data_IF_397055568353
#
_entry.id   IF_397055568353
#
_cell.length_a   1.000
_cell.length_b   1.000
_cell.length_c   1.000
_cell.angle_alpha   90.00
_cell.angle_beta   90.00
_cell.angle_gamma   90.00
#
_symmetry.space_group_name_H-M   'P 1'
#
loop_
_entity.id
_entity.type
_entity.pdbx_description
1 polymer ?
#
# COMPACT_ATOMS: atom_id res chain seq x y z
N UNK A 1 -61.24 -43.57 27.40
CA UNK A 1 -61.96 -42.94 27.10
C UNK A 1 -62.44 -41.70 27.54
N UNK A 2 -62.90 -40.90 26.91
CA UNK A 2 -62.90 -38.86 27.64
C UNK A 2 -61.50 -38.15 28.37
N UNK A 3 -61.29 -37.26 27.85
CA UNK A 3 -62.41 -35.82 27.57
C UNK A 3 -61.25 -34.84 27.01
N UNK A 4 -61.96 -34.69 25.48
CA UNK A 4 -62.79 -32.81 25.08
C UNK A 4 -61.36 -32.01 25.44
N UNK A 5 -61.70 -31.58 24.21
CA UNK A 5 -60.91 -30.26 23.50
C UNK A 5 -61.08 -29.01 24.53
N UNK A 6 -60.02 -28.30 24.46
CA UNK A 6 -60.09 -26.91 24.36
C UNK A 6 -59.68 -26.26 23.05
N UNK A 7 -60.25 -25.52 22.24
CA UNK A 7 -59.81 -24.66 21.34
C UNK A 7 -59.77 -23.11 21.92
N UNK A 8 -58.43 -22.32 21.82
CA UNK A 8 -58.09 -21.03 21.99
C UNK A 8 -56.83 -20.17 21.06
N UNK A 9 -57.73 -19.84 20.00
CA UNK A 9 -56.12 -18.86 19.83
C UNK A 9 -56.11 -17.68 20.12
N UNK A 10 -54.92 -17.22 20.43
CA UNK A 10 -54.57 -16.60 20.99
C UNK A 10 -53.79 -15.50 19.98
N UNK A 11 -54.10 -14.54 19.30
CA UNK A 11 -53.50 -13.55 18.72
C UNK A 11 -53.30 -12.70 19.20
N UNK A 12 -52.04 -12.17 19.39
CA UNK A 12 -51.38 -10.76 19.83
C UNK A 12 -50.87 -9.98 19.19
N UNK A 13 -51.36 -8.38 18.76
CA UNK A 13 -51.06 -7.38 18.49
C UNK A 13 -50.00 -6.41 18.71
N UNK A 14 -49.32 -6.21 18.03
CA UNK A 14 -48.25 -5.12 17.88
C UNK A 14 -47.73 -4.13 18.70
N UNK A 15 -46.99 -3.81 19.16
CA UNK A 15 -45.90 -2.25 19.82
C UNK A 15 -44.42 -2.92 19.76
N UNK A 16 -43.85 -2.36 18.84
CA UNK A 16 -43.47 -0.78 18.18
C UNK A 16 -42.32 -0.75 18.74
N UNK A 17 -41.23 -0.84 18.11
CA UNK A 17 -39.79 -0.53 18.46
C UNK A 17 -39.02 -0.59 16.63
N UNK A 18 -39.58 0.65 15.80
CA UNK A 18 -38.29 0.41 14.79
C UNK A 18 -37.32 1.27 14.89
N UNK A 19 -36.34 0.33 15.73
CA UNK A 19 -35.11 1.01 15.41
C UNK A 19 -34.56 1.00 14.33
N UNK A 20 -34.19 2.40 13.94
CA UNK A 20 -33.43 2.62 12.23
C UNK A 20 -32.26 2.40 13.07
N UNK A 21 -31.51 1.54 11.98
CA UNK A 21 -29.75 0.96 12.31
C UNK A 21 -29.60 2.57 11.63
N UNK A 22 -28.83 3.54 12.24
CA UNK A 22 -27.93 4.58 11.48
C UNK A 22 -26.57 3.70 10.70
N UNK A 23 -26.82 3.77 9.47
CA UNK A 23 -26.01 3.28 8.74
C UNK A 23 -24.75 4.33 8.88
N UNK A 24 -23.65 3.81 9.86
CA UNK A 24 -22.61 4.87 9.35
C UNK A 24 -22.06 4.54 8.34
N UNK A 25 -22.27 5.22 7.58
CA UNK A 25 -21.53 5.81 5.93
C UNK A 25 -20.09 6.00 6.60
N UNK A 26 -19.15 4.79 6.59
CA UNK A 26 -17.77 5.36 7.17
C UNK A 26 -17.19 6.56 5.62
N UNK A 27 -16.75 7.35 6.02
CA UNK A 27 -16.37 8.27 5.19
C UNK A 27 -14.97 7.45 4.68
N UNK A 28 -15.22 7.67 2.77
CA UNK A 28 -14.00 6.56 2.43
C UNK A 28 -12.65 7.45 2.66
N UNK A 29 -11.73 7.23 3.44
CA UNK A 29 -10.68 7.66 3.99
C UNK A 29 -9.81 8.13 2.96
N UNK A 30 -9.32 9.46 2.43
CA UNK A 30 -9.17 9.72 1.18
C UNK A 30 -7.76 8.96 1.52
N UNK A 31 -7.01 7.83 0.77
CA UNK A 31 -5.63 7.61 0.60
C UNK A 31 -4.64 9.06 0.88
N UNK A 32 -3.63 9.04 1.53
CA UNK A 32 -2.82 10.37 1.67
C UNK A 32 -1.64 9.69 0.42
N UNK A 33 -2.06 10.83 -0.44
CA UNK A 33 -1.36 11.06 -1.83
C UNK A 33 -0.06 11.71 -1.18
N UNK A 34 1.25 11.11 -1.16
CA UNK A 34 2.24 11.94 -1.09
C UNK A 34 2.76 12.28 -2.39
N UNK A 35 2.36 12.79 -2.76
CA UNK A 35 3.09 13.59 -4.81
C UNK A 35 2.53 12.62 -5.63
N UNK A 36 0.77 12.47 -5.50
CA UNK A 36 0.39 11.45 -6.43
C UNK A 36 0.66 9.83 -6.26
N UNK A 37 1.48 9.53 -5.42
CA UNK A 37 1.54 7.90 -5.26
C UNK A 37 0.30 7.19 -4.31
N UNK A 38 -0.29 6.85 -5.00
CA UNK A 38 -1.78 5.98 -4.37
C UNK A 38 -1.67 5.04 -3.74
N UNK A 39 -1.67 4.87 -2.89
CA UNK A 39 -1.78 3.52 -2.06
C UNK A 39 -1.59 1.99 -2.62
N UNK A 40 -0.72 1.23 -2.33
CA UNK A 40 -0.44 -0.12 -2.72
C UNK A 40 1.00 0.11 -3.74
N UNK A 41 1.04 1.30 -4.18
CA UNK A 41 2.70 1.44 -4.88
C UNK A 41 3.55 2.00 -4.35
N UNK A 42 4.74 1.45 -5.13
CA UNK A 42 6.31 1.92 -4.84
C UNK A 42 6.64 2.92 -6.17
N UNK A 43 6.55 4.71 -5.48
CA UNK A 43 6.55 5.66 -6.61
C UNK A 43 8.25 6.08 -6.69
N UNK A 44 8.92 6.24 -7.84
CA UNK A 44 9.89 7.00 -8.10
C UNK A 44 9.72 8.37 -8.10
N UNK A 45 10.51 9.06 -8.19
CA UNK A 45 10.59 10.56 -8.39
C UNK A 45 11.90 11.66 -8.93
N UNK A 46 12.34 12.29 -9.86
CA UNK A 46 13.25 13.25 -9.90
C UNK A 46 13.25 14.23 -8.87
N UNK A 47 14.38 14.79 -8.96
CA UNK A 47 14.64 16.30 -8.20
C UNK A 47 13.48 16.78 -7.47
N UNK A 48 12.78 16.93 -8.80
CA UNK A 48 11.47 17.92 -8.61
C UNK A 48 10.33 17.62 -8.34
N UNK A 49 10.33 16.18 -7.45
CA UNK A 49 8.73 15.61 -7.05
C UNK A 49 8.15 15.45 -8.31
N UNK A 50 8.94 15.15 -9.17
CA UNK A 50 7.87 14.36 -10.99
C UNK A 50 8.16 12.87 -10.88
N UNK A 51 7.15 12.39 -11.18
CA UNK A 51 7.12 11.14 -11.23
C UNK A 51 7.37 10.30 -12.15
N UNK A 52 8.43 9.74 -12.29
CA UNK A 52 8.99 9.04 -13.29
C UNK A 52 8.94 7.16 -13.27
N UNK A 53 8.49 6.77 -12.32
CA UNK A 53 8.07 5.48 -12.38
C UNK A 53 6.90 4.81 -10.92
N UNK A 54 6.69 3.76 -11.10
CA UNK A 54 5.42 3.13 -10.07
C UNK A 54 5.34 1.60 -10.30
N UNK A 55 5.53 1.18 -9.46
CA UNK A 55 5.37 -0.32 -9.22
C UNK A 55 4.28 -1.03 -8.24
N UNK A 56 3.58 -1.70 -8.49
CA UNK A 56 2.66 -2.56 -7.67
C UNK A 56 2.90 -3.79 -7.18
N UNK A 57 3.30 -4.42 -7.97
CA UNK A 57 3.70 -5.82 -7.99
C UNK A 57 4.79 -6.12 -7.38
N UNK A 58 4.45 -7.13 -6.19
CA UNK A 58 5.36 -8.28 -5.35
C UNK A 58 6.42 -9.21 -6.29
N UNK A 59 7.41 -8.88 -6.15
CA UNK A 59 8.49 -9.56 -7.34
C UNK A 59 9.63 -10.52 -6.69
N UNK A 60 9.71 -11.55 -7.08
CA UNK A 60 10.56 -12.16 -6.84
C UNK A 60 11.86 -11.98 -7.69
N UNK A 61 12.00 -11.16 -8.59
CA UNK A 61 13.64 -10.95 -9.16
C UNK A 61 13.39 -9.04 -9.52
N UNK A 62 14.44 -8.49 -9.42
CA UNK A 62 14.56 -7.52 -10.04
C UNK A 62 14.09 -6.67 -11.17
N UNK A 63 13.16 -5.68 -10.98
CA UNK A 63 12.64 -5.39 -12.10
C UNK A 63 13.69 -3.79 -12.45
N UNK A 64 13.82 -3.96 -13.96
CA UNK A 64 14.21 -2.75 -14.57
C UNK A 64 13.70 -1.60 -14.76
N UNK A 65 14.60 -0.24 -13.72
CA UNK A 65 13.51 1.22 -13.70
C UNK A 65 13.61 1.63 -15.40
N UNK A 66 14.14 1.30 -16.20
CA UNK A 66 14.17 1.86 -17.81
C UNK A 66 14.08 3.25 -17.65
N UNK A 67 13.20 4.02 -17.97
CA UNK A 67 13.44 5.75 -17.81
C UNK A 67 13.38 6.38 -16.61
N UNK A 68 12.79 5.62 -15.70
CA UNK A 68 12.99 6.13 -13.71
C UNK A 68 14.57 5.60 -13.59
N UNK A 69 15.45 5.61 -13.86
CA UNK A 69 16.73 4.99 -13.49
C UNK A 69 17.54 6.49 -12.89
N UNK A 70 18.05 6.62 -12.29
CA UNK A 70 18.43 7.93 -11.38
C UNK A 70 17.65 8.65 -10.66
N UNK A 71 16.69 8.16 -10.56
CA UNK A 71 15.62 8.90 -9.58
C UNK A 71 16.16 9.06 -8.37
N UNK A 72 15.62 10.41 -8.11
CA UNK A 72 16.44 11.29 -6.94
C UNK A 72 15.32 10.80 -5.20
N UNK A 73 14.22 10.43 -5.76
CA UNK A 73 13.55 9.89 -4.32
C UNK A 73 12.74 8.24 -4.79
N UNK A 74 12.08 7.87 -3.68
CA UNK A 74 11.13 6.72 -3.50
C UNK A 74 10.50 6.81 -2.77
N UNK A 75 9.13 6.75 -2.94
CA UNK A 75 7.68 6.63 -1.75
C UNK A 75 7.33 5.23 -2.14
N UNK A 76 7.86 4.36 -0.82
CA UNK A 76 6.81 3.37 -0.67
C UNK A 76 5.55 3.43 0.10
N UNK A 77 4.02 3.38 -0.30
CA UNK A 77 2.84 3.81 0.06
C UNK A 77 2.37 2.33 0.60
N UNK A 78 2.99 1.64 0.48
CA UNK A 78 2.55 -0.08 0.73
C UNK A 78 2.61 0.00 2.33
N UNK A 79 1.81 -1.38 2.74
CA UNK A 79 1.67 -1.21 4.37
C UNK A 79 2.44 -2.21 4.81
N UNK A 80 2.74 -3.58 4.03
CA UNK A 80 3.20 -4.99 4.41
C UNK A 80 4.55 -4.88 3.15
N UNK A 81 4.47 -4.57 2.20
CA UNK A 81 5.86 -4.95 1.66
C UNK A 81 6.99 -3.94 1.53
N UNK A 82 7.88 -4.25 1.39
CA UNK A 82 9.32 -3.68 1.57
C UNK A 82 9.92 -3.37 0.32
N UNK A 83 10.30 -2.06 -0.32
CA UNK A 83 10.52 -1.86 -1.58
C UNK A 83 12.51 -2.02 -1.24
N UNK A 84 13.30 -2.90 -1.72
CA UNK A 84 14.33 -2.65 -2.52
C UNK A 84 14.80 -1.87 -3.66
N UNK A 85 15.88 -1.32 -3.66
CA UNK A 85 16.59 -0.86 -4.71
C UNK A 85 17.48 -1.38 -4.61
N UNK A 86 18.26 -1.95 -6.03
CA UNK A 86 19.51 -1.58 -6.83
C UNK A 86 20.30 -0.88 -7.28
N UNK A 87 21.22 -0.22 -6.67
CA UNK A 87 22.28 0.37 -7.21
C UNK A 87 23.54 0.24 -8.42
N UNK A 88 24.04 1.03 -9.45
CA UNK A 88 24.81 0.66 -10.67
C UNK A 88 26.05 0.04 -9.64
N UNK A 89 26.56 0.58 -8.30
CA UNK A 89 27.31 0.41 -7.85
C UNK A 89 27.35 -1.36 -7.08
N UNK A 90 26.40 -2.03 -7.40
CA UNK A 90 25.87 -3.28 -6.56
C UNK A 90 24.95 -3.10 -5.42
N UNK A 91 25.32 -1.82 -4.57
CA UNK A 91 24.49 -1.77 -3.53
C UNK A 91 23.03 -1.94 -3.58
N UNK A 92 22.37 -2.41 -2.63
CA UNK A 92 20.97 -2.88 -2.01
C UNK A 92 20.56 -1.62 -1.04
N UNK A 93 19.64 -1.31 -1.49
CA UNK A 93 19.13 0.09 -0.27
C UNK A 93 17.53 -0.47 0.08
N UNK A 94 17.31 -0.07 1.07
CA UNK A 94 15.98 -0.69 1.31
C UNK A 94 14.83 0.53 2.04
N UNK A 95 13.54 -0.01 1.36
CA UNK A 95 12.62 1.07 2.16
C UNK A 95 11.16 0.52 2.38
N UNK A 96 11.33 0.87 3.85
CA UNK A 96 10.09 0.25 4.95
C UNK A 96 8.46 0.29 4.02
N UNK A 97 7.70 0.26 4.50
CA UNK A 97 6.23 0.39 4.62
C UNK A 97 6.17 1.77 4.73
N UNK A 98 5.41 2.63 4.14
CA UNK A 98 4.72 3.85 4.28
C UNK A 98 5.76 5.11 4.77
N UNK A 99 7.23 5.02 3.95
CA UNK A 99 8.39 5.13 3.95
C UNK A 99 8.66 5.87 2.93
N UNK A 100 9.26 7.18 2.65
CA UNK A 100 10.38 7.92 1.84
C UNK A 100 11.37 8.40 1.88
N UNK A 101 12.06 7.85 1.04
CA UNK A 101 13.75 7.55 1.01
C UNK A 101 14.43 8.81 -0.20
N UNK A 102 15.61 9.53 0.40
CA UNK A 102 16.08 10.36 -0.46
C UNK A 102 17.27 9.21 -1.26
N UNK A 103 17.33 9.09 -2.45
CA UNK A 103 18.34 7.96 -3.93
C UNK A 103 19.54 8.91 -3.77
N UNK A 104 19.58 9.98 -3.65
CA UNK A 104 20.79 11.00 -4.96
C UNK A 104 21.71 11.43 -3.51
N UNK A 105 22.98 11.54 -4.43
CA UNK A 105 24.29 12.25 -4.26
C UNK A 105 25.21 11.84 -3.82
N UNK A 106 25.76 10.32 -4.18
CA UNK A 106 27.10 9.32 -4.18
C UNK A 106 27.73 9.55 -5.91
N UNK A 107 28.87 10.03 -5.51
CA UNK A 107 29.70 9.40 -6.86
C UNK A 107 30.63 8.85 -6.55
N UNK A 108 31.11 8.00 -7.41
CA UNK A 108 32.32 6.60 -7.16
C UNK A 108 32.77 6.86 -8.25
N UNK A 109 34.14 6.90 -7.94
CA UNK A 109 35.34 6.90 -8.98
C UNK A 109 34.86 7.74 -10.14
N UNK A 110 33.93 8.95 -9.93
CA UNK A 110 33.74 9.98 -11.17
C UNK A 110 32.99 9.30 -11.63
N UNK A 111 31.76 8.34 -11.21
CA UNK A 111 30.72 8.16 -11.96
C UNK A 111 29.35 8.29 -11.27
N UNK A 112 28.58 9.17 -11.77
CA UNK A 112 26.88 8.61 -10.37
C UNK A 112 26.44 7.52 -10.18
N UNK A 113 26.52 6.90 -8.81
CA UNK A 113 25.48 5.84 -8.60
C UNK A 113 24.41 6.21 -8.34
N UNK A 114 23.78 5.22 -9.46
CA UNK A 114 22.53 5.55 -9.80
C UNK A 114 21.65 4.53 -9.28
N UNK A 115 20.22 4.56 -9.01
CA UNK A 115 19.29 3.27 -8.96
C UNK A 115 18.91 3.08 -10.13
N UNK A 116 18.92 1.36 -10.49
CA UNK A 116 18.76 0.76 -11.91
C UNK A 116 17.52 -0.04 -11.10
N UNK A 117 17.66 -0.48 -10.48
CA UNK A 117 16.39 -1.65 -10.17
C UNK A 117 15.68 -1.63 -8.71
N UNK A 118 14.58 -1.98 -9.23
CA UNK A 118 13.64 -2.67 -8.15
C UNK A 118 12.83 -3.63 -7.40
N UNK A 119 12.73 -4.21 -6.55
CA UNK A 119 11.97 -5.32 -5.97
C UNK A 119 11.16 -4.97 -4.77
N UNK A 120 10.10 -5.63 -5.00
CA UNK A 120 8.79 -5.51 -4.25
C UNK A 120 8.80 -6.59 -3.24
N UNK A 121 9.34 -6.82 -1.69
CA UNK A 121 9.04 -7.87 -1.12
C UNK A 121 8.03 -8.19 0.11
N UNK A 122 7.51 -9.11 -0.12
CA UNK A 122 6.00 -9.75 1.14
C UNK A 122 6.49 -9.66 2.16
N UNK A 123 8.08 -9.23 2.36
CA UNK A 123 8.74 -9.80 3.91
C UNK A 123 9.07 -8.32 4.55
N UNK A 124 9.22 -8.19 5.84
CA UNK A 124 8.84 -6.86 6.21
C UNK A 124 10.38 -6.07 6.85
N UNK A 125 11.38 -7.27 6.10
CA UNK A 125 12.91 -6.84 6.55
C UNK A 125 13.76 -6.32 5.61
N UNK A 126 14.39 -5.22 5.81
CA UNK A 126 15.49 -4.91 4.68
C UNK A 126 16.19 -6.34 4.73
N UNK A 127 16.52 -6.57 3.97
CA UNK A 127 17.92 -7.09 3.53
C UNK A 127 18.58 -6.58 3.65
N UNK A 128 20.10 -7.28 5.25
CA UNK A 128 21.29 -6.60 5.68
C UNK A 128 22.47 -7.06 4.61
#
# INVERSE_FOLDING_TARGET
MRRRRYRTAVAAVVIGFAAAPALLTAVPGRAMTVNDCTRRWVCLYDQNWRRVGAFEGVTRTWQPLAEAKGARWVVNTRNDDTAHLRFSDGTVSCVYPSNTKYLGGLVLDGEPVTVEGIQISSVWQCLD
#
